data_IF_949283819939
#
_entry.id   IF_949283819939
#
_cell.length_a   1.000
_cell.length_b   1.000
_cell.length_c   1.000
_cell.angle_alpha   90.00
_cell.angle_beta   90.00
_cell.angle_gamma   90.00
#
_symmetry.space_group_name_H-M   'P 1'
#
loop_
_entity.id
_entity.type
_entity.pdbx_description
1 polymer ?
#
# COMPACT_ATOMS: atom_id res chain seq x y z
N UNK A 1 -11.31 29.48 13.81
CA UNK A 1 -10.71 29.46 15.19
C UNK A 1 -9.49 28.64 14.69
N UNK A 2 -8.09 28.49 15.44
CA UNK A 2 -6.64 27.84 15.18
C UNK A 2 -7.00 26.84 16.17
N UNK A 3 -5.72 25.96 15.61
CA UNK A 3 -5.49 24.73 16.57
C UNK A 3 -3.80 24.93 16.39
N UNK A 4 -3.14 24.70 17.57
CA UNK A 4 -1.71 24.90 17.71
C UNK A 4 -1.72 22.58 18.09
N UNK A 5 -0.60 22.95 16.98
CA UNK A 5 -0.04 21.42 16.53
C UNK A 5 0.62 20.81 17.67
N UNK A 6 0.31 19.28 18.05
CA UNK A 6 0.91 18.40 19.19
C UNK A 6 1.46 17.37 18.78
N UNK A 7 2.35 16.84 19.27
CA UNK A 7 3.14 15.09 19.33
C UNK A 7 2.06 14.49 18.51
N UNK A 8 2.59 14.06 17.33
CA UNK A 8 1.33 12.87 16.60
C UNK A 8 0.52 13.35 16.44
N UNK A 9 0.20 14.72 16.25
CA UNK A 9 -1.23 15.11 14.84
C UNK A 9 -0.48 15.28 13.79
N UNK A 10 -1.28 15.23 12.61
CA UNK A 10 -1.28 14.91 11.52
C UNK A 10 -2.32 16.05 10.85
N UNK A 11 -2.08 16.92 9.82
CA UNK A 11 -3.18 17.47 9.48
C UNK A 11 -4.57 17.02 9.09
N UNK A 12 -4.42 15.53 8.38
CA UNK A 12 -5.83 14.93 8.47
C UNK A 12 -6.30 14.04 9.59
N UNK A 13 -5.52 14.07 10.68
CA UNK A 13 -6.19 14.17 11.64
C UNK A 13 -6.61 15.66 12.65
N UNK A 14 -6.06 16.29 12.22
CA UNK A 14 -6.48 17.60 12.78
C UNK A 14 -8.02 18.39 12.06
N UNK A 15 -8.28 17.70 10.85
CA UNK A 15 -9.33 17.99 9.72
C UNK A 15 -10.40 17.17 10.46
N UNK A 16 -10.29 15.68 10.60
CA UNK A 16 -10.86 14.95 11.21
C UNK A 16 -11.43 14.78 12.35
N UNK A 17 -10.43 15.61 13.29
CA UNK A 17 -11.33 16.06 14.81
C UNK A 17 -12.18 17.20 14.81
N UNK A 18 -11.66 18.15 13.63
CA UNK A 18 -12.99 19.14 13.57
C UNK A 18 -13.94 18.82 12.39
N UNK A 19 -14.12 17.96 12.03
CA UNK A 19 -15.31 17.81 11.26
C UNK A 19 -14.73 18.08 9.77
N UNK A 20 -13.98 18.94 9.30
CA UNK A 20 -13.33 19.06 7.86
C UNK A 20 -12.30 17.73 7.22
N UNK A 21 -12.79 18.18 5.66
CA UNK A 21 -11.63 17.46 5.09
C UNK A 21 -10.36 17.94 4.69
N UNK A 22 -9.29 17.30 4.54
CA UNK A 22 -8.15 17.81 4.56
C UNK A 22 -7.87 18.91 3.65
N UNK A 23 -9.25 18.87 2.54
CA UNK A 23 -8.69 19.93 1.24
C UNK A 23 -9.09 21.31 2.28
N UNK A 24 -10.29 20.95 2.22
CA UNK A 24 -10.95 22.28 3.48
C UNK A 24 -9.98 22.80 4.32
N UNK A 25 -9.09 22.00 5.36
CA UNK A 25 -8.09 22.74 6.25
C UNK A 25 -7.00 23.00 5.72
N UNK A 26 -6.89 22.78 4.48
CA UNK A 26 -5.30 22.98 3.63
C UNK A 26 -5.79 24.57 2.30
N UNK A 27 -6.88 24.80 2.44
CA UNK A 27 -7.48 25.64 1.25
C UNK A 27 -7.44 26.99 2.80
N UNK A 28 -7.71 26.56 3.70
CA UNK A 28 -7.62 27.64 4.89
C UNK A 28 -6.52 27.70 5.78
N UNK A 29 -5.49 26.84 4.82
CA UNK A 29 -3.76 27.24 5.34
C UNK A 29 -2.58 27.54 4.39
N UNK A 30 -3.19 28.23 3.35
CA UNK A 30 -2.19 28.41 2.03
C UNK A 30 -0.83 28.43 2.53
N UNK A 31 -0.21 29.29 3.85
CA UNK A 31 0.98 28.79 4.14
C UNK A 31 1.81 27.41 4.56
N UNK A 32 1.00 26.44 3.95
CA UNK A 32 1.45 25.10 4.27
C UNK A 32 1.75 25.08 2.47
N UNK A 33 2.93 24.87 2.25
CA UNK A 33 3.64 24.61 1.13
C UNK A 33 3.50 23.00 1.23
N UNK A 34 3.76 21.90 2.09
CA UNK A 34 3.77 20.55 2.11
C UNK A 34 2.79 19.81 3.51
N UNK A 35 2.01 19.14 2.96
CA UNK A 35 0.77 19.01 3.93
C UNK A 35 1.56 17.80 4.95
N UNK A 36 2.79 17.30 4.51
CA UNK A 36 3.21 16.47 5.44
C UNK A 36 4.68 16.91 6.33
N UNK A 37 4.41 17.91 6.55
CA UNK A 37 5.17 18.82 7.37
C UNK A 37 5.45 19.59 7.38
N UNK A 38 4.31 19.58 9.06
CA UNK A 38 4.18 20.34 10.51
C UNK A 38 4.99 20.28 11.60
N UNK A 39 4.91 20.93 12.38
CA UNK A 39 5.77 21.04 13.76
C UNK A 39 4.71 21.16 14.78
N UNK A 40 5.45 20.32 15.76
CA UNK A 40 4.94 20.72 17.46
C UNK A 40 5.21 22.72 17.30
N UNK A 41 3.45 22.68 17.81
CA UNK A 41 3.52 24.55 17.55
C UNK A 41 3.42 25.22 16.71
N UNK A 42 3.40 24.57 15.48
CA UNK A 42 2.74 25.26 14.13
C UNK A 42 1.08 25.64 14.55
N UNK A 43 0.52 26.77 14.07
CA UNK A 43 -0.71 27.06 14.18
C UNK A 43 -1.67 27.02 12.50
N UNK A 44 -2.25 26.25 13.32
CA UNK A 44 -3.61 25.60 11.99
C UNK A 44 -4.53 26.29 12.22
N UNK A 45 -5.37 27.28 10.93
CA UNK A 45 -6.30 27.62 10.58
C UNK A 45 -7.77 27.22 10.71
N UNK A 46 -8.84 26.79 11.54
CA UNK A 46 -9.87 25.67 11.63
C UNK A 46 -10.77 26.71 10.81
N UNK A 47 -11.07 26.35 9.80
CA UNK A 47 -12.37 27.24 8.75
C UNK A 47 -13.59 26.79 9.73
N UNK A 48 -14.62 27.50 10.32
CA UNK A 48 -15.90 27.54 10.58
C UNK A 48 -16.65 26.36 10.01
N UNK A 49 -17.33 25.44 10.77
CA UNK A 49 -18.35 24.68 10.07
C UNK A 49 -19.40 25.76 9.38
N UNK A 50 -19.49 26.24 8.21
CA UNK A 50 -20.53 26.71 7.40
C UNK A 50 -21.20 25.35 6.70
N UNK A 51 -22.41 24.96 6.75
CA UNK A 51 -23.15 24.90 5.78
C UNK A 51 -23.16 25.04 3.77
N UNK A 52 -23.38 24.16 3.61
CA UNK A 52 -23.42 23.99 2.31
C UNK A 52 -22.93 25.19 1.22
N UNK A 53 -22.50 25.05 0.11
CA UNK A 53 -22.27 25.79 -1.42
C UNK A 53 -21.69 25.16 -1.96
N UNK A 54 -22.27 24.14 -2.92
CA UNK A 54 -22.31 23.26 -4.23
C UNK A 54 -21.91 24.67 -4.66
N UNK A 55 -20.64 24.21 -5.22
CA UNK A 55 -19.57 25.07 -6.30
C UNK A 55 -18.74 24.26 -7.45
N UNK A 56 -18.33 24.18 -8.36
CA UNK A 56 -17.82 23.39 -9.49
C UNK A 56 -16.81 24.20 -9.35
N UNK A 57 -15.58 22.82 -8.65
CA UNK A 57 -13.93 22.54 -8.51
C UNK A 57 -13.16 23.46 -10.29
N UNK A 58 -12.66 24.66 -10.44
CA UNK A 58 -11.41 24.64 -11.31
C UNK A 58 -10.80 23.82 -11.74
N UNK A 59 -10.77 22.96 -12.81
CA UNK A 59 -9.91 22.53 -13.38
C UNK A 59 -8.24 22.42 -13.23
N UNK A 60 -7.72 21.92 -12.11
CA UNK A 60 -5.89 21.75 -12.02
C UNK A 60 -5.55 21.11 -13.10
N UNK A 61 -4.68 22.04 -13.79
CA UNK A 61 -3.73 20.73 -14.91
C UNK A 61 -3.15 20.15 -14.68
N UNK A 62 -2.73 19.04 -15.81
CA UNK A 62 -2.85 17.56 -15.22
C UNK A 62 -1.14 18.28 -14.55
N UNK A 63 -1.05 17.52 -13.40
CA UNK A 63 0.26 16.84 -12.68
C UNK A 63 0.43 15.90 -13.03
N UNK A 64 1.70 15.69 -13.70
CA UNK A 64 2.52 14.57 -14.88
C UNK A 64 2.72 13.38 -13.54
N UNK A 65 1.62 12.83 -13.43
CA UNK A 65 1.62 11.07 -12.35
C UNK A 65 2.49 10.18 -13.92
N UNK A 66 3.90 10.60 -12.77
CA UNK A 66 4.53 9.23 -13.12
C UNK A 66 3.82 7.40 -13.42
N UNK A 67 4.10 7.40 -13.61
CA UNK A 67 2.73 5.62 -13.80
C UNK A 67 3.55 5.02 -12.95
N UNK A 68 3.39 4.16 -11.99
CA UNK A 68 3.42 3.29 -11.24
C UNK A 68 3.17 1.86 -12.20
N UNK A 69 4.09 1.41 -12.12
CA UNK A 69 4.27 0.55 -12.97
C UNK A 69 3.05 -0.85 -12.46
N UNK A 70 1.96 -1.38 -13.65
CA UNK A 70 1.29 -1.62 -12.99
C UNK A 70 1.76 -3.39 -12.53
N UNK A 71 1.17 -3.78 -11.07
CA UNK A 71 1.43 -5.03 -10.72
C UNK A 71 1.33 -6.46 -11.40
N UNK A 72 2.52 -6.72 -12.20
CA UNK A 72 2.41 -7.80 -13.76
C UNK A 72 2.57 -9.08 -12.30
N UNK A 73 1.28 -9.48 -11.58
CA UNK A 73 1.03 -10.94 -11.49
C UNK A 73 1.24 -11.88 -12.18
N UNK A 74 2.08 -12.60 -12.94
CA UNK A 74 1.77 -13.66 -13.86
C UNK A 74 1.64 -14.85 -12.97
N UNK A 75 0.25 -14.98 -12.19
CA UNK A 75 0.09 -15.96 -11.47
C UNK A 75 -1.07 -16.40 -12.13
N UNK A 76 -0.92 -17.48 -12.49
CA UNK A 76 -2.62 -18.00 -13.49
C UNK A 76 -2.55 -19.30 -12.76
N UNK A 77 -1.91 -19.64 -11.14
CA UNK A 77 -2.10 -20.64 -10.57
C UNK A 77 -3.84 -20.14 -9.74
N UNK A 78 -4.83 -21.53 -9.98
CA UNK A 78 -5.73 -21.35 -8.81
C UNK A 78 -5.18 -21.13 -7.54
N UNK A 79 -5.96 -20.11 -6.34
CA UNK A 79 -5.64 -20.70 -5.20
C UNK A 79 -5.48 -22.11 -4.69
N UNK A 80 -5.05 -22.68 -3.99
CA UNK A 80 -5.23 -23.96 -3.47
C UNK A 80 -7.23 -23.54 -1.94
N UNK A 81 -7.83 -24.31 -2.02
CA UNK A 81 -9.05 -24.31 -2.01
C UNK A 81 -9.10 -24.87 0.04
N UNK A 82 -8.20 -25.05 0.68
CA UNK A 82 -8.15 -25.76 1.50
C UNK A 82 -6.49 -24.66 2.61
N UNK A 83 -6.88 -23.49 2.83
CA UNK A 83 -6.17 -23.01 4.12
C UNK A 83 -7.05 -22.19 5.32
N UNK A 84 -8.66 -22.59 5.46
CA UNK A 84 -9.51 -22.21 6.05
C UNK A 84 -8.86 -22.55 7.55
N UNK A 85 -8.24 -22.28 7.96
CA UNK A 85 -7.81 -22.25 9.63
C UNK A 85 -8.81 -21.33 10.59
N UNK A 86 -9.16 -21.52 11.37
CA UNK A 86 -10.48 -20.73 12.01
C UNK A 86 -9.30 -19.77 12.76
N UNK A 87 -9.94 -18.25 13.03
CA UNK A 87 -9.00 -17.53 14.15
C UNK A 87 -8.45 -17.55 15.29
N UNK A 88 -7.32 -17.64 15.35
CA UNK A 88 -6.36 -18.23 16.53
C UNK A 88 -6.59 -17.13 17.17
N UNK A 89 -7.47 -17.42 18.75
CA UNK A 89 -8.03 -16.45 19.64
C UNK A 89 -6.19 -16.08 20.33
N UNK A 90 -6.14 -14.69 20.23
CA UNK A 90 -5.25 -14.00 21.24
C UNK A 90 -4.68 -12.58 20.06
N UNK A 91 -5.10 -11.71 20.62
CA UNK A 91 -5.30 -10.09 19.89
C UNK A 91 -3.73 -9.82 19.67
N UNK A 92 -2.86 -10.53 18.48
CA UNK A 92 -1.67 -9.39 18.28
C UNK A 92 -2.25 -8.21 17.10
N UNK A 93 -2.37 -7.15 17.85
CA UNK A 93 -2.79 -6.02 16.97
C UNK A 93 -1.81 -5.21 16.20
N UNK A 94 -0.79 -6.08 15.82
CA UNK A 94 0.35 -5.49 14.73
C UNK A 94 0.07 -6.60 13.65
N UNK A 95 -0.82 -7.29 13.33
CA UNK A 95 -0.59 -8.37 12.70
C UNK A 95 -1.89 -7.03 11.59
N UNK A 96 -2.98 -6.28 12.17
CA UNK A 96 -3.71 -4.93 11.40
C UNK A 96 -2.86 -4.38 11.08
N UNK A 97 -1.49 -3.85 11.27
CA UNK A 97 -0.62 -2.66 10.95
C UNK A 97 0.49 -3.11 9.62
N UNK A 98 0.73 -4.39 9.49
CA UNK A 98 1.77 -4.61 8.66
C UNK A 98 1.59 -3.95 7.23
N UNK A 99 2.15 -3.47 6.25
CA UNK A 99 2.20 -2.24 5.25
C UNK A 99 2.29 -0.79 5.17
N UNK A 100 2.41 -0.56 6.69
CA UNK A 100 2.36 1.12 6.74
C UNK A 100 3.74 1.52 6.10
N UNK A 101 4.59 1.00 5.85
CA UNK A 101 5.57 1.02 5.24
C UNK A 101 5.22 1.16 3.46
N UNK A 102 4.53 0.65 2.88
CA UNK A 102 4.58 0.38 1.74
C UNK A 102 2.96 1.31 1.18
N UNK A 103 2.55 1.30 2.15
CA UNK A 103 1.08 2.44 2.35
C UNK A 103 1.82 4.02 1.93
N UNK A 104 2.58 4.48 2.25
CA UNK A 104 3.35 6.05 1.99
C UNK A 104 3.43 5.61 0.65
N UNK A 105 4.02 4.99 -0.08
CA UNK A 105 4.27 4.68 -0.95
C UNK A 105 3.64 4.44 -2.42
N UNK A 106 2.35 3.22 -2.36
CA UNK A 106 1.17 2.68 -2.96
C UNK A 106 0.38 3.70 -3.10
N UNK A 107 0.02 4.71 -2.45
CA UNK A 107 -1.81 4.66 -2.57
C UNK A 107 -1.42 6.26 -2.29
N UNK A 108 -0.52 7.02 -2.20
CA UNK A 108 -0.16 8.34 -2.38
C UNK A 108 -1.10 9.50 -1.83
N UNK A 109 -1.80 8.56 -0.77
CA UNK A 109 -2.18 8.93 0.26
C UNK A 109 -3.67 8.87 0.06
N UNK A 110 -3.93 8.46 -1.12
CA UNK A 110 -5.43 7.98 -1.62
C UNK A 110 -5.78 6.99 -1.07
N UNK A 111 -7.56 7.44 -0.76
CA UNK A 111 -8.46 6.28 0.22
C UNK A 111 -8.74 4.98 -1.18
N UNK A 112 -9.40 4.04 -0.35
CA UNK A 112 -10.05 3.08 -0.57
C UNK A 112 -11.29 3.32 -1.72
N UNK A 113 -11.84 4.43 -2.15
CA UNK A 113 -12.53 4.83 -3.02
C UNK A 113 -12.24 5.05 -4.81
N UNK A 114 -10.82 5.10 -4.34
CA UNK A 114 -9.78 5.72 -5.50
C UNK A 114 -10.23 4.78 -6.61
N UNK A 115 -10.36 5.17 -8.10
CA UNK A 115 -10.47 4.57 -9.19
C UNK A 115 -9.87 5.23 -10.51
N UNK A 116 -9.01 4.77 -11.37
CA UNK A 116 -8.81 5.41 -12.32
C UNK A 116 -8.96 5.30 -13.69
N UNK A 117 -8.90 6.08 -14.30
CA UNK A 117 -9.12 6.31 -15.98
C UNK A 117 -9.13 4.59 -16.74
N UNK A 118 -8.27 4.50 -16.51
CA UNK A 118 -7.37 2.99 -16.88
C UNK A 118 -7.22 3.71 -18.58
N UNK A 119 -7.23 4.67 -18.56
CA UNK A 119 -6.93 4.98 -20.28
C UNK A 119 -5.11 5.09 -20.72
N UNK A 120 -4.99 4.15 -21.41
CA UNK A 120 -3.07 4.15 -22.01
C UNK A 120 -2.68 2.67 -20.83
N UNK A 121 -3.40 2.28 -19.78
CA UNK A 121 -3.06 1.15 -18.81
C UNK A 121 -3.46 -0.50 -19.71
N UNK A 122 -2.18 -0.93 -19.87
CA UNK A 122 -2.49 -2.35 -19.83
C UNK A 122 -3.20 -3.08 -18.90
N UNK A 123 -3.23 -2.47 -17.39
CA UNK A 123 -4.05 -3.40 -16.66
C UNK A 123 -5.78 -2.85 -16.42
N UNK A 124 -5.56 -1.83 -17.03
CA UNK A 124 -7.34 -1.07 -17.35
C UNK A 124 -7.32 -0.37 -15.71
N UNK A 125 -8.17 -0.20 -15.91
CA UNK A 125 -9.31 0.45 -14.48
C UNK A 125 -8.73 0.06 -13.04
N UNK A 126 -8.06 0.47 -12.31
CA UNK A 126 -7.66 0.17 -11.49
C UNK A 126 -8.31 0.73 -10.07
N UNK A 127 -8.40 -0.01 -8.84
CA UNK A 127 -9.50 0.12 -7.89
C UNK A 127 -8.54 0.30 -6.66
N UNK A 128 -8.87 1.42 -5.78
CA UNK A 128 -8.70 1.04 -4.46
C UNK A 128 -7.41 1.77 -4.18
N UNK A 129 -7.17 1.45 -2.43
CA UNK A 129 -5.92 1.75 -2.07
C UNK A 129 -4.72 1.18 -2.16
N UNK A 130 -5.02 -0.36 -3.15
CA UNK A 130 -3.49 -1.11 -3.73
C UNK A 130 -3.99 -1.18 -5.08
N UNK A 131 -4.46 -0.02 -5.75
CA UNK A 131 -4.51 0.10 -7.54
C UNK A 131 -5.16 -1.53 -8.19
N UNK A 132 -5.83 -2.27 -7.63
CA UNK A 132 -6.47 -3.41 -7.60
C UNK A 132 -6.62 -3.68 -9.66
N UNK A 133 -5.57 -3.96 -10.16
CA UNK A 133 -6.11 -3.96 -12.03
C UNK A 133 -7.41 -4.55 -12.69
N UNK A 134 -8.25 -4.13 -13.32
CA UNK A 134 -9.30 -4.87 -13.58
C UNK A 134 -9.06 -5.91 -14.83
N UNK A 135 -8.30 -5.24 -15.30
CA UNK A 135 -7.85 -6.39 -16.31
C UNK A 135 -6.91 -7.57 -15.85
N UNK A 136 -6.98 -7.82 -15.19
CA UNK A 136 -6.14 -9.04 -14.19
C UNK A 136 -7.01 -9.65 -13.37
N UNK A 137 -7.82 -8.98 -12.85
CA UNK A 137 -9.50 -9.84 -12.66
C UNK A 137 -9.55 -9.78 -11.07
N UNK A 138 -8.34 -8.90 -10.42
CA UNK A 138 -8.09 -8.88 -9.55
C UNK A 138 -9.41 -7.92 -8.39
N UNK A 139 -10.06 -6.76 -8.87
CA UNK A 139 -10.75 -6.48 -7.91
C UNK A 139 -12.37 -7.16 -8.31
N UNK A 140 -12.22 -8.30 -9.22
CA UNK A 140 -13.55 -9.37 -9.35
C UNK A 140 -13.18 -10.09 -8.32
N UNK A 141 -11.48 -10.84 -8.09
CA UNK A 141 -11.65 -11.99 -6.72
C UNK A 141 -11.76 -11.24 -5.80
N UNK A 142 -11.38 -10.37 -5.07
CA UNK A 142 -11.63 -8.86 -4.54
C UNK A 142 -13.23 -9.14 -3.63
N UNK A 143 -14.01 -8.50 -4.72
CA UNK A 143 -15.69 -9.22 -4.76
C UNK A 143 -16.17 -10.46 -4.71
N UNK A 144 -15.91 -11.02 -5.06
CA UNK A 144 -16.31 -12.53 -4.78
C UNK A 144 -15.66 -13.65 -3.64
N UNK A 145 -14.97 -12.79 -3.06
CA UNK A 145 -14.39 -13.76 -2.01
C UNK A 145 -16.00 -14.36 -1.08
N UNK A 146 -15.83 -15.26 -0.39
CA UNK A 146 -16.54 -16.20 0.25
C UNK A 146 -16.78 -14.72 1.61
N UNK A 147 -18.27 -14.84 2.01
CA UNK A 147 -18.56 -13.77 3.10
C UNK A 147 -18.46 -12.24 2.56
N UNK A 148 -17.63 -12.20 1.38
CA UNK A 148 -17.68 -10.47 1.34
C UNK A 148 -18.78 -9.88 1.72
N UNK A 149 -18.81 -8.90 2.46
CA UNK A 149 -19.68 -8.37 3.26
C UNK A 149 -20.71 -7.24 1.95
N UNK A 150 -20.49 -6.68 1.32
CA UNK A 150 -21.28 -6.34 -0.18
C UNK A 150 -21.39 -7.17 -1.34
N UNK A 151 -21.36 -8.15 -1.17
CA UNK A 151 -21.63 -9.39 -2.18
C UNK A 151 -22.56 -9.17 -3.06
N UNK A 152 -23.69 -8.96 -2.69
CA UNK A 152 -24.80 -8.51 -3.35
C UNK A 152 -25.33 -7.09 -3.88
N UNK A 153 -23.97 -5.93 -3.62
CA UNK A 153 -24.01 -4.97 -4.08
C UNK A 153 -23.19 -4.71 -5.48
N UNK A 154 -22.48 -5.99 -5.66
CA UNK A 154 -21.38 -6.13 -6.64
C UNK A 154 -22.30 -7.21 -7.39
N UNK A 155 -23.32 -7.69 -7.18
CA UNK A 155 -24.00 -9.13 -8.21
C UNK A 155 -23.85 -8.32 -9.59
N UNK A 156 -23.61 -9.39 -10.33
CA UNK A 156 -23.29 -9.46 -12.30
C UNK A 156 -22.70 -8.26 -12.32
N UNK A 157 -21.98 -7.45 -11.55
CA UNK A 157 -20.95 -6.50 -12.06
C UNK A 157 -19.38 -6.90 -12.77
N UNK A 158 -19.15 -6.22 -13.54
CA UNK A 158 -18.05 -6.76 -14.39
C UNK A 158 -16.83 -5.43 -13.80
N UNK A 159 -15.73 -5.50 -13.14
CA UNK A 159 -14.78 -4.87 -13.17
C UNK A 159 -14.21 -4.50 -14.37
N UNK A 160 -14.32 -3.14 -14.19
CA UNK A 160 -13.83 -2.05 -15.01
C UNK A 160 -14.96 -1.06 -15.68
N UNK A 161 -16.28 -1.68 -15.87
CA UNK A 161 -17.58 -0.98 -16.07
C UNK A 161 -18.17 0.10 -14.99
N UNK A 162 -18.51 0.95 -15.80
CA UNK A 162 -19.07 2.13 -15.13
C UNK A 162 -19.87 1.75 -14.10
N UNK A 163 -21.16 1.18 -13.85
CA UNK A 163 -21.99 0.63 -12.56
C UNK A 163 -20.82 -0.16 -11.44
N UNK A 164 -19.58 -0.95 -11.77
CA UNK A 164 -18.66 -1.50 -11.21
C UNK A 164 -18.31 -0.47 -10.80
N UNK A 165 -17.84 0.30 -11.33
CA UNK A 165 -17.25 1.66 -10.61
C UNK A 165 -18.13 2.88 -9.61
N UNK A 166 -19.36 2.74 -9.93
CA UNK A 166 -20.07 3.96 -9.35
C UNK A 166 -20.39 2.95 -7.66
N UNK A 167 -20.36 1.59 -8.12
CA UNK A 167 -20.71 0.48 -6.95
C UNK A 167 -19.74 0.94 -5.88
N UNK A 168 -18.48 0.41 -6.46
CA UNK A 168 -16.88 1.04 -5.77
C UNK A 168 -16.77 2.24 -5.12
N UNK A 169 -17.19 2.95 -5.63
CA UNK A 169 -16.67 4.61 -4.79
C UNK A 169 -18.26 5.05 -3.92
N UNK A 170 -19.66 4.39 -4.17
CA UNK A 170 -20.68 4.50 -3.07
C UNK A 170 -20.41 3.99 -2.07
N UNK A 171 -19.93 2.51 -2.03
CA UNK A 171 -19.47 1.94 -0.80
C UNK A 171 -18.42 2.26 -0.10
N UNK A 172 -17.17 2.67 -0.82
CA UNK A 172 -16.15 3.80 -0.02
C UNK A 172 -16.62 4.64 0.41
N UNK A 173 -17.47 5.22 -0.26
CA UNK A 173 -17.91 6.85 0.63
C UNK A 173 -18.44 6.63 2.03
N UNK A 174 -19.54 5.86 1.83
CA UNK A 174 -20.12 4.89 2.75
C UNK A 174 -19.83 4.56 3.91
N UNK A 175 -18.68 3.94 3.60
CA UNK A 175 -18.47 2.40 4.32
C UNK A 175 -16.55 2.44 4.61
N UNK A 176 -15.98 3.90 4.59
CA UNK A 176 -14.57 4.00 4.29
C UNK A 176 -13.91 3.15 4.73
N UNK A 177 -13.81 2.89 6.16
CA UNK A 177 -12.74 2.60 7.32
C UNK A 177 -13.15 0.88 6.90
N UNK A 178 -13.82 0.17 6.93
CA UNK A 178 -14.35 -0.79 7.04
C UNK A 178 -14.05 -1.56 5.33
N UNK A 179 -14.37 -0.50 4.05
CA UNK A 179 -13.44 -1.07 2.83
C UNK A 179 -12.27 -1.04 2.95
N UNK A 180 -11.71 0.17 3.49
CA UNK A 180 -10.27 0.02 3.90
C UNK A 180 -9.57 -1.38 4.42
N UNK A 181 -10.21 -1.79 5.41
CA UNK A 181 -10.18 -2.95 6.07
C UNK A 181 -10.04 -4.36 5.44
N UNK A 182 -11.10 -4.28 4.43
CA UNK A 182 -11.48 -5.60 3.61
C UNK A 182 -10.09 -5.15 2.50
N UNK A 183 -10.09 -4.22 1.84
CA UNK A 183 -8.87 -4.02 0.90
C UNK A 183 -7.82 -4.74 1.08
N UNK A 184 -7.14 -4.51 2.74
CA UNK A 184 -6.10 -4.87 3.39
C UNK A 184 -6.02 -6.15 3.71
N UNK A 185 -6.74 -6.74 3.73
CA UNK A 185 -7.13 -8.03 4.60
C UNK A 185 -6.92 -8.98 3.17
N UNK A 186 -7.66 -8.57 2.01
CA UNK A 186 -7.33 -9.33 0.93
C UNK A 186 -5.52 -9.37 0.03
N UNK A 187 -4.94 -8.02 0.55
CA UNK A 187 -4.03 -7.80 -0.16
C UNK A 187 -3.12 -8.74 0.52
N UNK A 188 -3.32 -8.24 2.15
CA UNK A 188 -2.64 -9.87 3.21
C UNK A 188 -2.19 -11.10 2.72
N UNK A 189 -3.81 -11.54 2.66
CA UNK A 189 -3.90 -13.28 2.33
C UNK A 189 -3.16 -13.44 0.75
N UNK A 190 -3.73 -12.49 -0.12
CA UNK A 190 -2.82 -12.75 -1.26
C UNK A 190 -1.84 -12.65 -1.53
N UNK A 191 -1.19 -11.82 -0.94
CA UNK A 191 0.71 -11.60 -1.63
C UNK A 191 1.16 -11.64 -0.07
N UNK A 192 1.11 -11.02 1.29
CA UNK A 192 1.93 -11.40 2.26
C UNK A 192 2.00 -12.64 2.68
N UNK A 193 0.81 -13.17 3.13
CA UNK A 193 0.59 -14.44 3.62
C UNK A 193 1.69 -15.83 2.71
N UNK A 194 0.87 -15.39 1.08
CA UNK A 194 1.79 -16.59 0.28
C UNK A 194 3.27 -16.34 0.20
N UNK A 195 3.47 -15.19 0.34
CA UNK A 195 5.02 -14.98 0.73
C UNK A 195 5.68 -15.80 1.83
N UNK A 196 4.99 -14.62 2.91
CA UNK A 196 5.53 -15.21 4.49
C UNK A 196 5.38 -17.20 4.21
N UNK A 197 4.36 -17.49 3.83
CA UNK A 197 4.05 -18.90 3.67
C UNK A 197 5.40 -19.61 3.28
N UNK A 198 5.77 -19.34 1.73
CA UNK A 198 6.91 -19.81 0.92
C UNK A 198 8.29 -19.57 1.54
N UNK A 199 8.36 -18.38 2.24
CA UNK A 199 9.54 -17.82 3.07
C UNK A 199 9.68 -19.50 4.22
N UNK A 200 8.85 -19.24 5.17
CA UNK A 200 9.13 -20.16 6.37
C UNK A 200 9.58 -22.13 5.63
N UNK A 201 8.45 -22.28 4.16
CA UNK A 201 8.55 -23.62 3.60
C UNK A 201 9.81 -23.78 3.42
N UNK A 202 10.43 -22.85 2.29
CA UNK A 202 11.72 -22.76 1.87
C UNK A 202 13.24 -22.81 2.51
N UNK A 203 12.96 -21.49 3.70
CA UNK A 203 14.40 -21.18 3.92
C UNK A 203 14.17 -21.56 5.52
N UNK A 204 13.04 -21.72 5.92
CA UNK A 204 12.85 -22.32 7.66
C UNK A 204 12.66 -20.85 8.89
N UNK A 205 12.28 -19.70 8.06
CA UNK A 205 12.05 -18.25 8.66
C UNK A 205 10.79 -18.12 8.92
N UNK A 206 10.37 -17.98 10.03
CA UNK A 206 8.91 -17.81 10.11
C UNK A 206 9.11 -16.11 10.68
N UNK A 207 8.70 -15.11 9.22
CA UNK A 207 8.68 -13.52 9.39
C UNK A 207 7.96 -12.92 10.03
N UNK A 208 7.03 -13.98 10.29
CA UNK A 208 5.77 -13.27 11.90
C UNK A 208 6.43 -13.17 12.94
N UNK A 209 7.66 -13.83 13.73
CA UNK A 209 8.32 -13.48 14.33
C UNK A 209 9.41 -13.12 14.41
N UNK A 210 9.98 -11.99 13.78
CA UNK A 210 10.57 -11.15 13.53
C UNK A 210 10.08 -9.53 13.40
N UNK A 211 11.14 -8.65 13.58
CA UNK A 211 11.07 -7.21 13.75
C UNK A 211 9.70 -6.83 12.64
N UNK A 212 9.11 -6.01 13.10
CA UNK A 212 7.65 -5.12 12.52
C UNK A 212 8.60 -4.14 11.38
N UNK A 213 9.79 -4.10 11.20
CA UNK A 213 10.07 -3.01 10.11
C UNK A 213 10.37 -4.29 8.66
N UNK A 214 10.79 -5.42 9.35
CA UNK A 214 11.04 -6.71 8.64
C UNK A 214 9.57 -7.26 8.09
N UNK A 215 8.88 -7.27 8.64
CA UNK A 215 7.45 -7.84 7.95
C UNK A 215 7.16 -6.80 6.99
N UNK A 216 7.25 -5.00 6.98
CA UNK A 216 6.72 -4.40 6.23
C UNK A 216 7.42 -4.37 5.14
N UNK A 217 8.66 -4.83 5.02
CA UNK A 217 9.90 -5.42 4.03
C UNK A 217 9.46 -6.41 2.95
N UNK A 218 8.50 -7.06 3.86
CA UNK A 218 8.11 -8.86 3.11
C UNK A 218 6.68 -8.13 2.48
N UNK A 219 6.18 -7.57 3.29
CA UNK A 219 4.56 -7.05 2.63
C UNK A 219 5.01 -6.00 1.39
N UNK A 220 5.91 -4.82 0.89
CA UNK A 220 6.16 -3.69 0.01
C UNK A 220 6.47 -5.09 -1.44
N UNK A 221 7.30 -5.60 -0.78
CA UNK A 221 7.71 -6.93 -1.69
C UNK A 221 6.92 -7.85 -2.60
N UNK A 222 6.18 -8.58 -1.22
CA UNK A 222 4.96 -9.42 -1.76
C UNK A 222 3.69 -8.51 -2.50
N UNK A 223 3.93 -7.54 -2.23
CA UNK A 223 2.47 -6.40 -3.23
C UNK A 223 3.39 -5.64 -4.04
N UNK A 224 4.74 -5.54 -4.33
CA UNK A 224 5.08 -5.33 -5.69
C UNK A 224 5.83 -6.40 -6.42
N UNK A 225 5.87 -7.42 -6.27
CA UNK A 225 6.61 -8.49 -6.75
C UNK A 225 5.76 -9.62 -7.07
N UNK A 226 4.64 -9.71 -6.28
CA UNK A 226 4.06 -10.92 -6.28
C UNK A 226 4.02 -11.32 -5.04
N UNK A 227 3.14 -12.63 -4.02
CA UNK A 227 3.27 -13.50 -3.27
C UNK A 227 3.77 -15.08 -3.35
N UNK A 228 4.42 -14.76 -4.75
CA UNK A 228 5.39 -16.36 -5.48
C UNK A 228 7.06 -15.96 -5.93
N UNK A 229 6.78 -14.51 -5.02
CA UNK A 229 8.70 -13.72 -5.68
C UNK A 229 9.86 -14.69 -4.81
N UNK A 230 10.95 -14.59 -5.64
CA UNK A 230 11.55 -15.41 -5.28
C UNK A 230 13.24 -14.56 -4.75
N UNK A 231 12.87 -13.43 -4.41
CA UNK A 231 13.42 -12.43 -4.05
C UNK A 231 14.12 -12.12 -2.78
N UNK A 232 13.14 -12.57 -1.67
CA UNK A 232 13.50 -12.79 -0.76
C UNK A 232 14.27 -14.00 0.19
N UNK A 233 14.37 -15.15 -0.66
CA UNK A 233 15.18 -16.45 -0.67
C UNK A 233 15.85 -16.09 -1.04
N UNK A 234 16.30 -15.42 -1.72
CA UNK A 234 17.57 -15.25 -2.67
C UNK A 234 18.71 -14.19 -2.02
N UNK A 235 17.49 -13.03 -1.14
CA UNK A 235 18.27 -12.50 -0.01
C UNK A 235 18.83 -13.13 0.87
N UNK A 236 18.15 -14.54 1.34
CA UNK A 236 18.39 -14.79 2.64
C UNK A 236 19.29 -15.81 2.25
N UNK A 237 19.74 -16.62 1.06
CA UNK A 237 20.71 -17.03 0.46
C UNK A 237 22.05 -16.63 0.26
N UNK A 238 22.05 -15.06 0.28
CA UNK A 238 23.14 -13.92 0.72
C UNK A 238 23.94 -13.86 1.54
N UNK A 239 22.48 -14.01 2.33
CA UNK A 239 23.60 -13.60 4.19
C UNK A 239 24.33 -14.80 4.21
N UNK A 240 25.64 -14.19 5.34
CA UNK A 240 26.88 -15.16 6.00
C UNK A 240 26.27 -15.31 7.06
N UNK A 241 25.36 -14.47 8.28
CA UNK A 241 24.90 -14.09 9.48
C UNK A 241 23.89 -15.54 9.73
N UNK A 242 23.57 -15.87 11.25
CA UNK A 242 22.56 -17.03 11.79
C UNK A 242 21.64 -16.12 11.55
N UNK A 243 20.50 -16.79 11.83
CA UNK A 243 18.88 -16.12 12.26
C UNK A 243 19.20 -15.70 13.31
N UNK A 244 19.68 -16.09 14.34
CA UNK A 244 20.02 -15.52 15.90
C UNK A 244 20.59 -14.24 16.08
N UNK A 245 21.54 -14.16 15.03
CA UNK A 245 22.05 -12.63 14.96
C UNK A 245 21.07 -11.77 15.66
N UNK A 246 21.65 -10.37 16.34
CA UNK A 246 21.13 -9.32 16.42
C UNK A 246 20.75 -8.72 15.56
N UNK A 247 21.76 -8.58 14.15
CA UNK A 247 21.68 -7.65 13.82
C UNK A 247 21.03 -8.26 11.93
N UNK A 248 20.29 -9.64 12.40
CA UNK A 248 20.18 -10.46 11.18
C UNK A 248 19.25 -9.65 10.26
N UNK A 249 18.03 -9.01 11.17
CA UNK A 249 16.55 -7.98 10.29
C UNK A 249 17.02 -7.16 9.89
N UNK A 250 18.25 -6.33 10.29
CA UNK A 250 18.85 -4.96 9.46
C UNK A 250 19.54 -5.58 8.49
N UNK A 251 20.34 -6.49 8.42
CA UNK A 251 21.45 -7.37 7.25
C UNK A 251 19.87 -8.04 6.40
N UNK A 252 18.96 -8.41 6.66
CA UNK A 252 18.33 -9.12 5.79
C UNK A 252 17.60 -8.15 4.71
N UNK A 253 16.99 -6.85 5.53
CA UNK A 253 16.54 -5.55 5.19
C UNK A 253 17.35 -5.05 3.99
N UNK A 254 18.62 -4.91 4.38
CA UNK A 254 19.79 -4.48 3.29
C UNK A 254 19.62 -5.51 2.46
N UNK A 255 19.96 -6.59 2.68
CA UNK A 255 19.56 -8.11 1.51
C UNK A 255 18.40 -7.84 0.70
N UNK A 256 16.97 -7.51 0.79
CA UNK A 256 15.80 -7.41 0.18
C UNK A 256 16.12 -6.43 -1.16
N UNK A 257 16.09 -5.30 -0.27
CA UNK A 257 16.56 -4.16 -1.12
C UNK A 257 17.25 -4.21 -2.39
N UNK A 258 18.91 -4.67 -1.82
CA UNK A 258 19.36 -5.12 -3.00
C UNK A 258 19.25 -5.80 -3.83
N UNK A 259 18.72 -7.03 -3.72
CA UNK A 259 18.02 -7.85 -5.11
C UNK A 259 16.99 -7.23 -5.18
N UNK A 260 16.46 -6.70 -4.50
CA UNK A 260 14.61 -6.07 -5.64
C UNK A 260 15.27 -4.76 -6.27
N UNK A 261 17.01 -4.00 -6.47
CA UNK A 261 17.58 -3.18 -6.92
C UNK A 261 18.41 -3.46 -8.31
N UNK A 262 18.81 -5.21 -7.38
CA UNK A 262 19.67 -5.77 -8.59
C UNK A 262 19.40 -5.41 -10.31
N UNK A 263 20.79 -5.01 -10.66
CA UNK A 263 21.24 -4.79 -11.99
C UNK A 263 21.05 -6.22 -13.02
N UNK A 264 20.94 -6.39 -14.38
CA UNK A 264 21.27 -7.30 -15.27
C UNK A 264 22.79 -6.55 -15.55
N UNK A 265 23.36 -7.46 -16.58
CA UNK A 265 25.00 -6.77 -17.28
C UNK A 265 24.35 -5.54 -18.21
N UNK A 266 23.12 -5.55 -18.88
CA UNK A 266 22.87 -4.64 -19.47
C UNK A 266 22.72 -3.24 -18.92
N UNK A 267 22.72 -3.03 -17.32
CA UNK A 267 22.75 -2.18 -16.60
C UNK A 267 20.80 -2.11 -16.13
N UNK A 268 20.51 -2.76 -16.75
CA UNK A 268 19.04 -2.65 -16.52
C UNK A 268 18.51 -3.23 -15.40
N UNK A 269 17.07 -2.84 -14.38
CA UNK A 269 16.92 -3.35 -13.17
C UNK A 269 16.30 -4.83 -13.81
N UNK A 270 16.51 -6.07 -12.95
CA UNK A 270 16.29 -7.81 -12.95
C UNK A 270 15.13 -7.51 -12.86
N UNK A 271 14.48 -7.02 -12.43
CA UNK A 271 12.71 -7.25 -12.33
C UNK A 271 12.30 -6.15 -13.08
N UNK A 272 12.67 -4.77 -13.60
CA UNK A 272 11.71 -3.80 -14.34
C UNK A 272 12.33 -3.80 -15.69
N UNK A 273 13.24 -5.00 -16.54
CA UNK A 273 14.48 -4.65 -17.37
C UNK A 273 13.15 -4.43 -18.08
N UNK A 274 11.97 -4.21 -18.69
CA UNK A 274 11.11 -3.78 -19.84
C UNK A 274 10.59 -2.92 -19.81
N UNK A 275 10.58 -2.18 -18.61
CA UNK A 275 10.45 -0.19 -18.09
C UNK A 275 11.07 0.67 -18.83
N UNK A 276 10.58 1.76 -18.95
CA UNK A 276 11.26 3.09 -19.67
C UNK A 276 12.57 3.19 -18.79
N UNK A 277 13.28 3.60 -19.13
CA UNK A 277 15.07 4.13 -18.33
C UNK A 277 14.08 5.16 -16.99
N UNK A 278 13.29 6.34 -17.22
CA UNK A 278 12.43 6.91 -16.27
C UNK A 278 11.88 5.75 -15.45
N UNK A 279 10.99 5.42 -15.84
CA UNK A 279 10.34 4.49 -14.65
C UNK A 279 11.62 3.31 -13.86
N UNK A 280 12.60 2.63 -14.45
CA UNK A 280 13.20 2.13 -13.91
C UNK A 280 14.28 3.21 -12.73
N UNK A 281 14.59 4.36 -13.30
CA UNK A 281 15.49 5.35 -12.57
C UNK A 281 14.30 6.03 -10.89
N UNK A 282 13.13 5.60 -11.30
CA UNK A 282 12.24 6.00 -10.19
C UNK A 282 11.95 5.38 -9.49
N UNK A 283 12.09 3.78 -9.44
CA UNK A 283 11.97 2.27 -8.99
C UNK A 283 13.09 2.68 -8.00
N UNK A 284 14.29 2.88 -8.82
CA UNK A 284 15.19 2.19 -8.25
C UNK A 284 15.61 4.10 -6.63
N UNK A 285 15.37 5.05 -6.98
CA UNK A 285 14.96 5.99 -5.94
C UNK A 285 13.64 5.14 -5.24
N UNK A 286 12.75 4.48 -5.43
CA UNK A 286 11.56 4.47 -4.27
C UNK A 286 12.47 3.05 -3.36
N UNK A 287 13.46 2.31 -3.68
CA UNK A 287 14.00 1.22 -2.90
C UNK A 287 14.97 1.79 -2.21
N UNK A 288 15.71 2.94 -2.62
CA UNK A 288 16.98 3.39 -1.56
C UNK A 288 16.25 4.33 -0.57
N UNK A 289 14.74 5.01 -0.64
CA UNK A 289 14.00 5.36 0.55
C UNK A 289 12.90 4.39 0.97
N UNK A 290 12.58 3.47 1.02
CA UNK A 290 11.98 2.28 1.41
C UNK A 290 12.99 1.85 2.64
N UNK A 291 14.08 1.46 1.72
CA UNK A 291 15.28 1.04 2.36
C UNK A 291 15.84 1.87 4.09
N UNK A 292 15.67 2.67 3.74
CA UNK A 292 16.30 3.66 4.68
C UNK A 292 14.85 3.84 5.94
N UNK A 293 13.83 4.17 5.21
CA UNK A 293 12.41 3.88 6.22
C UNK A 293 12.12 3.03 6.71
N UNK A 294 12.44 1.78 5.90
CA UNK A 294 12.66 0.15 7.05
C UNK A 294 13.82 0.33 8.01
N UNK A 295 14.76 0.96 7.66
CA UNK A 295 15.61 1.07 8.62
C UNK A 295 15.26 2.06 10.12
N UNK A 296 15.37 3.17 9.46
CA UNK A 296 14.52 3.68 10.59
C UNK A 296 13.54 3.44 11.39
N UNK A 297 12.38 2.79 10.86
CA UNK A 297 11.80 1.87 11.68
C UNK A 297 12.27 0.92 12.45
N UNK A 298 13.41 0.07 11.97
CA UNK A 298 13.63 -1.24 12.60
C UNK A 298 14.50 -0.78 13.99
N UNK A 299 15.20 0.56 13.99
CA UNK A 299 16.30 1.78 15.19
C UNK A 299 15.17 1.89 16.19
N UNK A 300 13.91 1.63 16.03
CA UNK A 300 12.53 2.37 16.90
C UNK A 300 12.07 0.95 17.55
N UNK A 301 12.62 -0.32 17.21
CA UNK A 301 12.01 -1.39 18.18
C UNK A 301 13.21 -1.67 18.75
N UNK A 302 14.03 -1.24 18.81
CA UNK A 302 15.48 -1.72 19.71
C UNK A 302 15.67 -0.58 20.31
#
# INVERSE_FOLDING_TARGET
MTYTVKAGDTLSKIAARNGLTLAQLLQANPQISDPNRINVGDIVNLPGATENATQPLPSNPPVTSNPVPPITTDNTQPLPSNVLAAPSAAGDTRGDEVGILSAKYETGGRGPGVVSTGVGDPGGVSYGSYQMASKMGVPQRFVGQAGFPWATDFANLTAGSAEFTACWKRIAAAQTDAFQKAQHAFIKQSHYDLLAAKILAENKLDVNTRSFALQNVIWSTAVQHGGATPIVGRAIANLSCATSDPDYDKQLICAIYAERGRKKPDGNLAYFGKSSPGVQAGVSKRFQNEQQDALNMLAKET
#
